data_IF_672624148376
#
_entry.id   IF_672624148376
#
_cell.length_a   1.000
_cell.length_b   1.000
_cell.length_c   1.000
_cell.angle_alpha   90.00
_cell.angle_beta   90.00
_cell.angle_gamma   90.00
#
_symmetry.space_group_name_H-M   'P 1'
#
loop_
_entity.id
_entity.type
_entity.pdbx_description
1 polymer ?
#
# COMPACT_ATOMS: atom_id res chain seq x y z
N UNK A 1 -27.19 2.63 -19.04
CA UNK A 1 -26.04 1.77 -18.86
C UNK A 1 -26.13 1.63 -16.89
N UNK A 2 -25.73 2.75 -16.09
CA UNK A 2 -26.07 2.14 -14.93
C UNK A 2 -26.99 2.26 -13.81
N UNK A 3 -28.44 2.41 -14.73
CA UNK A 3 -29.61 2.25 -14.57
C UNK A 3 -30.00 0.99 -13.44
N UNK A 4 -29.55 -0.12 -14.36
CA UNK A 4 -30.17 -1.42 -13.18
C UNK A 4 -28.86 -1.29 -11.82
N UNK A 5 -27.74 -0.31 -12.02
CA UNK A 5 -26.92 -0.73 -10.85
C UNK A 5 -27.50 0.69 -9.40
N UNK A 6 -28.11 1.57 -10.10
CA UNK A 6 -29.07 2.02 -9.03
C UNK A 6 -30.21 1.49 -8.47
N UNK A 7 -31.18 1.08 -9.15
CA UNK A 7 -32.09 0.63 -8.88
C UNK A 7 -32.29 -0.86 -8.13
N UNK A 8 -30.63 -1.13 -7.72
CA UNK A 8 -30.46 -2.68 -6.95
C UNK A 8 -29.63 -1.86 -5.60
N UNK A 9 -29.96 -0.15 -5.96
CA UNK A 9 -29.29 -0.14 -4.50
C UNK A 9 -27.98 0.00 -4.53
N UNK A 10 -27.22 -0.38 -5.08
CA UNK A 10 -25.77 -0.10 -5.48
C UNK A 10 -25.45 1.18 -5.72
N UNK A 11 -24.37 1.62 -4.93
CA UNK A 11 -24.04 3.19 -4.81
C UNK A 11 -22.65 3.29 -5.13
N UNK A 12 -23.06 4.09 -6.76
CA UNK A 12 -22.59 4.33 -8.12
C UNK A 12 -21.93 5.51 -8.32
N UNK A 13 -20.47 5.92 -7.59
CA UNK A 13 -20.15 7.51 -7.73
C UNK A 13 -19.61 6.89 -9.57
N UNK A 14 -20.16 8.49 -10.24
CA UNK A 14 -20.04 8.22 -11.93
C UNK A 14 -19.44 9.91 -12.31
N UNK A 15 -18.89 10.11 -13.43
CA UNK A 15 -18.57 11.22 -13.82
C UNK A 15 -18.26 10.83 -15.62
N UNK A 16 -18.57 12.04 -16.32
CA UNK A 16 -18.71 11.63 -17.71
C UNK A 16 -17.95 12.59 -18.04
N UNK A 17 -16.56 12.33 -18.57
CA UNK A 17 -15.45 13.55 -18.88
C UNK A 17 -15.06 13.40 -20.13
N UNK A 18 -14.41 14.47 -21.25
CA UNK A 18 -13.68 14.40 -22.56
C UNK A 18 -12.32 14.43 -21.43
N UNK A 19 -11.42 13.86 -22.60
CA UNK A 19 -9.85 13.75 -22.25
C UNK A 19 -9.54 15.05 -21.77
N UNK A 20 -9.89 16.25 -22.58
CA UNK A 20 -9.25 17.51 -22.34
C UNK A 20 -9.51 17.53 -20.71
N UNK A 21 -11.12 17.43 -20.02
CA UNK A 21 -11.74 17.62 -18.55
C UNK A 21 -10.84 16.83 -17.87
N UNK A 22 -10.41 15.52 -18.53
CA UNK A 22 -9.36 14.45 -17.59
C UNK A 22 -8.43 15.48 -17.26
N UNK A 23 -7.50 15.90 -18.43
CA UNK A 23 -6.20 16.93 -18.39
C UNK A 23 -6.20 17.50 -17.01
N UNK A 24 -7.41 18.49 -17.02
CA UNK A 24 -7.96 19.40 -15.93
C UNK A 24 -7.41 19.14 -15.01
N UNK A 25 -8.40 17.89 -14.24
CA UNK A 25 -8.93 17.56 -13.15
C UNK A 25 -8.05 16.49 -12.43
N UNK A 26 -6.62 15.97 -13.30
CA UNK A 26 -5.83 15.62 -13.04
C UNK A 26 -4.80 15.78 -12.53
N UNK A 27 -4.64 17.22 -12.50
CA UNK A 27 -4.30 18.50 -11.91
C UNK A 27 -4.24 18.84 -10.90
N UNK A 28 -5.26 18.93 -10.50
CA UNK A 28 -6.45 18.98 -9.18
C UNK A 28 -6.77 18.24 -8.05
N UNK A 29 -6.76 17.37 -8.22
CA UNK A 29 -6.95 16.29 -7.24
C UNK A 29 -6.65 14.98 -7.38
N UNK A 30 -5.66 14.81 -6.01
CA UNK A 30 -4.62 13.21 -6.13
C UNK A 30 -5.35 12.27 -5.94
N UNK A 31 -6.88 12.24 -5.35
CA UNK A 31 -7.90 11.22 -5.34
C UNK A 31 -7.90 10.51 -7.11
N UNK A 32 -8.01 11.36 -7.89
CA UNK A 32 -9.05 11.38 -9.43
C UNK A 32 -7.50 10.83 -10.15
N UNK A 33 -6.19 11.43 -9.64
CA UNK A 33 -5.08 10.44 -10.81
C UNK A 33 -4.82 9.21 -9.91
N UNK A 34 -4.69 8.93 -8.40
CA UNK A 34 -4.92 7.69 -8.07
C UNK A 34 -6.04 6.90 -8.54
N UNK A 35 -7.39 7.21 -8.68
CA UNK A 35 -8.33 6.44 -9.21
C UNK A 35 -8.47 5.69 -10.94
N UNK A 36 -7.74 7.09 -11.35
CA UNK A 36 -7.13 6.73 -12.40
C UNK A 36 -6.07 5.87 -13.43
N UNK A 37 -5.23 5.70 -12.45
CA UNK A 37 -4.19 4.96 -12.61
C UNK A 37 -4.84 3.61 -12.31
N UNK A 38 -5.85 3.39 -12.15
CA UNK A 38 -6.42 2.29 -12.06
C UNK A 38 -8.12 1.54 -13.07
N UNK A 39 -7.77 2.61 -14.48
CA UNK A 39 -8.71 2.54 -15.09
C UNK A 39 -8.80 1.19 -15.68
N UNK A 40 -10.08 0.97 -16.25
CA UNK A 40 -10.22 -0.37 -16.55
C UNK A 40 -11.40 -0.41 -17.57
N UNK A 41 -11.37 -1.18 -19.18
CA UNK A 41 -12.50 -0.70 -19.83
C UNK A 41 -13.37 -1.60 -19.71
N UNK A 42 -14.87 -1.13 -19.49
CA UNK A 42 -15.85 -2.02 -19.31
C UNK A 42 -16.69 -2.36 -20.62
N UNK A 43 -16.41 -1.07 -21.63
CA UNK A 43 -17.56 -1.34 -23.12
C UNK A 43 -17.56 -0.01 -23.59
N UNK A 44 -17.39 0.17 -25.02
CA UNK A 44 -17.43 1.25 -25.82
C UNK A 44 -16.43 1.49 -26.43
N UNK A 45 -15.67 2.66 -27.03
CA UNK A 45 -14.83 2.92 -27.53
C UNK A 45 -13.19 2.39 -26.83
N UNK A 46 -12.28 1.67 -27.02
CA UNK A 46 -11.09 1.10 -26.25
C UNK A 46 -9.87 2.31 -27.09
N UNK A 47 -9.91 2.54 -28.01
CA UNK A 47 -8.98 3.79 -28.20
C UNK A 47 -9.23 5.68 -26.89
N UNK A 48 -10.52 5.31 -26.70
CA UNK A 48 -10.26 6.17 -25.42
C UNK A 48 -10.03 6.15 -24.15
N UNK A 49 -9.91 4.61 -23.93
CA UNK A 49 -9.56 4.55 -22.71
C UNK A 49 -7.69 4.75 -22.63
N UNK A 50 -7.44 3.86 -24.00
CA UNK A 50 -6.11 3.77 -24.31
C UNK A 50 -5.58 5.28 -23.95
N UNK A 51 -6.11 6.58 -24.41
CA UNK A 51 -5.70 7.71 -24.51
C UNK A 51 -5.92 8.42 -22.97
N UNK A 52 -6.53 8.01 -22.45
CA UNK A 52 -6.60 8.26 -21.06
C UNK A 52 -6.22 7.67 -19.92
N UNK A 53 -5.53 6.18 -20.41
CA UNK A 53 -4.66 5.82 -19.79
C UNK A 53 -3.04 6.29 -19.74
N UNK A 54 -2.77 6.40 -21.23
CA UNK A 54 -1.57 7.07 -21.87
C UNK A 54 -1.10 8.24 -21.05
N UNK A 55 -2.37 9.47 -21.30
CA UNK A 55 -2.33 10.70 -20.41
C UNK A 55 -2.01 10.47 -18.78
N UNK A 56 -2.90 9.54 -18.25
CA UNK A 56 -2.64 9.52 -16.75
C UNK A 56 -1.44 9.49 -16.53
N UNK A 57 -1.19 8.20 -16.77
CA UNK A 57 0.28 7.61 -16.74
C UNK A 57 1.39 8.20 -17.33
N UNK A 58 1.35 9.50 -18.08
CA UNK A 58 2.21 10.00 -18.25
C UNK A 58 2.81 11.59 -17.24
N UNK A 59 1.32 11.93 -17.00
CA UNK A 59 1.18 12.82 -16.14
C UNK A 59 1.50 12.17 -14.68
N UNK A 60 1.21 11.67 -14.20
CA UNK A 60 1.79 10.80 -13.02
C UNK A 60 3.43 10.60 -13.01
N UNK A 61 3.77 10.01 -13.84
CA UNK A 61 5.06 9.98 -14.60
C UNK A 61 5.97 11.19 -14.32
N UNK A 62 5.73 12.18 -14.76
CA UNK A 62 6.08 13.62 -14.96
C UNK A 62 6.27 14.41 -13.49
N UNK A 63 4.38 14.34 -12.64
CA UNK A 63 4.79 15.00 -11.45
C UNK A 63 4.54 14.02 -10.15
N UNK A 64 5.06 13.09 -10.42
CA UNK A 64 4.85 12.21 -8.83
C UNK A 64 5.78 12.79 -7.65
N UNK A 65 7.11 13.31 -8.04
CA UNK A 65 8.03 14.38 -7.10
C UNK A 65 6.84 15.02 -6.23
N UNK A 66 6.43 15.84 -7.13
CA UNK A 66 5.75 16.93 -6.70
C UNK A 66 4.15 16.62 -6.14
N UNK A 67 3.70 15.48 -6.01
CA UNK A 67 2.48 14.77 -5.02
C UNK A 67 3.24 13.89 -3.92
N UNK A 68 4.43 13.60 -4.04
CA UNK A 68 4.77 13.05 -2.79
C UNK A 68 4.25 13.32 -0.99
N UNK A 69 4.84 14.83 -0.96
CA UNK A 69 4.47 15.60 0.09
C UNK A 69 3.34 15.54 0.32
N UNK A 70 2.17 15.45 -0.64
CA UNK A 70 0.79 16.15 -0.28
C UNK A 70 0.35 13.87 -0.03
N UNK A 71 1.07 13.50 -0.66
CA UNK A 71 0.75 11.49 -0.26
C UNK A 71 0.97 11.27 1.17
N UNK A 72 2.37 11.81 1.48
CA UNK A 72 2.98 11.15 2.89
C UNK A 72 1.83 11.93 3.78
N UNK A 73 1.27 13.07 3.90
CA UNK A 73 0.46 13.89 4.67
C UNK A 73 -0.75 12.83 4.76
N UNK A 74 -1.78 12.42 3.45
CA UNK A 74 -2.66 12.02 3.75
C UNK A 74 -2.51 10.35 4.10
N UNK A 75 -1.42 9.98 4.04
CA UNK A 75 -1.00 8.43 4.67
C UNK A 75 -0.91 9.28 6.24
N UNK A 76 -0.14 10.38 7.09
CA UNK A 76 -0.23 10.49 7.97
C UNK A 76 -1.44 10.81 8.64
N UNK A 77 -2.58 11.60 8.03
CA UNK A 77 -3.65 12.33 8.55
C UNK A 77 -4.62 10.61 8.56
N UNK A 78 -4.27 9.47 7.76
CA UNK A 78 -5.17 8.65 7.54
C UNK A 78 -4.46 7.68 8.79
N UNK A 79 -3.70 7.37 8.87
CA UNK A 79 -2.83 6.63 10.28
C UNK A 79 -3.36 6.97 11.52
N UNK A 80 -3.62 8.38 11.72
CA UNK A 80 -3.95 9.05 12.84
C UNK A 80 -5.27 8.79 12.87
N UNK A 81 -6.28 9.02 11.79
CA UNK A 81 -8.16 8.68 12.39
C UNK A 81 -8.16 7.43 12.39
N UNK A 82 -7.59 6.35 11.70
CA UNK A 82 -7.47 4.75 11.11
C UNK A 82 -7.03 3.54 11.89
N UNK A 83 -5.65 4.43 12.78
CA UNK A 83 -4.49 3.64 13.23
C UNK A 83 -3.68 2.81 12.41
N UNK A 84 -2.98 1.75 12.88
CA UNK A 84 -2.46 0.66 12.53
C UNK A 84 -3.25 -0.95 12.45
N UNK A 85 -3.51 -1.25 10.78
CA UNK A 85 -4.12 -2.72 11.22
C UNK A 85 -3.76 -3.46 11.69
N UNK A 86 -2.21 -4.00 11.90
CA UNK A 86 -1.51 -4.83 12.63
C UNK A 86 -1.58 -4.79 13.84
N UNK A 87 -2.96 -3.97 14.59
CA UNK A 87 -2.59 -3.59 16.22
C UNK A 87 -3.57 -3.57 16.69
N UNK A 88 -5.09 -3.75 15.70
CA UNK A 88 -6.21 -3.19 15.72
C UNK A 88 -6.66 -4.58 16.33
N UNK A 89 -7.81 -4.34 17.38
CA UNK A 89 -8.77 -5.52 17.34
C UNK A 89 -10.40 -5.35 16.59
N UNK A 90 -10.07 -4.68 15.80
CA UNK A 90 -11.38 -4.14 14.73
C UNK A 90 -10.79 -3.53 13.73
N UNK A 91 -10.03 -3.87 13.18
CA UNK A 91 -8.95 -3.08 11.71
C UNK A 91 -10.24 -2.94 10.93
N UNK A 92 -9.59 -1.72 10.43
CA UNK A 92 -10.23 -0.79 9.12
C UNK A 92 -9.57 -1.68 8.14
N UNK A 93 -9.97 -2.73 6.96
CA UNK A 93 -8.99 -3.30 5.79
C UNK A 93 -8.89 -2.60 4.92
N UNK A 94 -8.83 -1.43 5.14
CA UNK A 94 -9.14 -0.35 3.94
C UNK A 94 -8.80 1.14 4.10
N UNK A 95 -8.93 1.40 5.02
CA UNK A 95 -8.24 2.69 5.91
C UNK A 95 -7.43 2.91 6.32
N UNK A 96 -7.02 1.71 7.53
CA UNK A 96 -5.69 2.17 8.32
C UNK A 96 -4.46 1.35 7.50
N UNK A 97 -3.56 2.23 8.36
CA UNK A 97 -2.16 1.58 7.68
C UNK A 97 -1.99 0.30 7.50
N UNK A 98 -1.57 -0.13 6.69
CA UNK A 98 -1.00 -1.00 5.84
C UNK A 98 -2.59 -1.80 5.52
N UNK A 99 -3.22 -1.25 5.10
CA UNK A 99 -4.48 -1.70 4.13
C UNK A 99 -4.44 -1.67 2.87
N UNK A 100 -5.78 -1.82 2.32
CA UNK A 100 -5.92 -2.01 0.60
C UNK A 100 -5.63 -0.68 0.43
N UNK A 101 -5.80 0.73 0.63
CA UNK A 101 -4.96 1.78 0.16
C UNK A 101 -4.06 2.00 -0.08
N UNK A 102 -2.76 1.68 1.10
CA UNK A 102 -1.82 1.63 1.50
C UNK A 102 -1.31 0.76 -0.42
N UNK A 103 -1.72 -0.81 -0.21
CA UNK A 103 -1.25 -1.41 -1.20
C UNK A 103 -1.60 -0.62 -2.77
N UNK A 104 -2.68 -0.59 -2.73
CA UNK A 104 -3.13 0.55 -3.72
C UNK A 104 -2.01 1.56 -4.25
N UNK A 105 -1.59 2.55 -3.48
CA UNK A 105 -0.84 3.79 -3.27
C UNK A 105 0.93 3.40 -3.76
N UNK A 106 0.99 1.78 -2.89
CA UNK A 106 2.55 1.48 -3.68
C UNK A 106 2.22 0.91 -5.10
N UNK A 107 1.75 0.62 -5.40
CA UNK A 107 1.12 -0.04 -7.27
C UNK A 107 1.41 1.60 -7.76
N UNK A 108 0.79 2.44 -7.43
CA UNK A 108 1.04 3.69 -8.43
C UNK A 108 2.15 4.29 -7.91
N UNK A 109 2.94 4.38 -6.96
CA UNK A 109 4.44 4.68 -6.76
C UNK A 109 5.48 3.53 -8.09
N UNK A 110 4.96 2.32 -8.22
CA UNK A 110 5.46 1.61 -8.88
C UNK A 110 5.26 1.94 -10.44
N UNK A 111 4.17 2.63 -11.00
CA UNK A 111 3.87 2.76 -11.79
C UNK A 111 4.49 4.56 -12.66
N UNK A 112 4.95 4.74 -11.28
CA UNK A 112 5.72 5.92 -11.75
C UNK A 112 6.89 5.82 -12.35
N UNK A 113 7.41 4.89 -11.78
CA UNK A 113 9.02 4.24 -12.21
C UNK A 113 9.86 5.29 -11.28
N UNK A 114 9.44 6.19 -10.14
CA UNK A 114 10.38 7.19 -9.18
C UNK A 114 11.57 5.82 -8.44
N UNK A 115 10.79 4.93 -8.12
CA UNK A 115 11.67 3.61 -6.97
C UNK A 115 11.08 2.55 -7.06
N UNK A 116 11.85 1.07 -7.27
CA UNK A 116 11.55 -0.06 -7.04
C UNK A 116 10.40 -0.60 -5.97
N UNK A 117 9.48 -1.13 -6.03
CA UNK A 117 8.25 -1.40 -5.27
C UNK A 117 8.77 -3.43 -5.17
N UNK A 118 8.68 -3.86 -4.78
CA UNK A 118 8.59 -5.52 -4.49
C UNK A 118 6.75 -5.34 -4.78
N UNK A 119 6.40 -5.43 -5.74
CA UNK A 119 4.83 -5.61 -6.18
C UNK A 119 4.53 -7.03 -5.44
N UNK A 120 4.83 -7.84 -5.85
CA UNK A 120 5.11 -9.53 -5.49
C UNK A 120 4.20 -9.94 -4.18
N UNK A 121 5.02 -9.35 -3.46
CA UNK A 121 4.23 -9.53 -1.92
C UNK A 121 3.96 -8.43 -1.53
N UNK A 122 3.78 -7.36 -2.24
CA UNK A 122 2.67 -6.67 -1.61
C UNK A 122 1.06 -6.94 -2.43
N UNK A 123 1.23 -7.52 -3.65
CA UNK A 123 -0.05 -8.29 -4.43
C UNK A 123 -0.32 -9.55 -3.39
N UNK A 124 0.50 -10.57 -3.20
CA UNK A 124 -0.52 -12.04 -2.15
C UNK A 124 -0.88 -11.43 -0.83
N UNK A 125 -0.39 -9.90 -0.13
CA UNK A 125 -1.23 -9.64 1.25
C UNK A 125 -2.21 -8.76 0.39
N UNK A 126 -2.08 -8.22 -0.45
CA UNK A 126 -3.86 -6.94 -1.03
C UNK A 126 -4.46 -8.44 -1.36
N UNK A 127 -4.34 -9.36 -1.90
CA UNK A 127 -5.46 -10.27 -2.09
C UNK A 127 -5.75 -11.30 -0.72
N UNK A 128 -5.19 -11.00 0.38
CA UNK A 128 -5.62 -11.63 1.25
C UNK A 128 -6.87 -10.45 1.84
N UNK A 129 -6.42 -9.43 2.69
CA UNK A 129 -7.37 -8.77 2.39
C UNK A 129 -8.45 -8.38 1.86
N UNK A 130 -8.03 -8.17 0.82
CA UNK A 130 -9.38 -8.21 -0.36
C UNK A 130 -10.27 -9.24 -0.21
N UNK A 131 -9.68 -10.51 0.02
CA UNK A 131 -10.67 -11.87 -0.03
C UNK A 131 -11.49 -11.56 1.71
N UNK A 132 -10.96 -11.58 2.74
CA UNK A 132 -11.27 -11.00 3.79
C UNK A 132 -12.43 -9.95 3.52
N UNK A 133 -12.21 -9.14 2.95
CA UNK A 133 -13.54 -8.04 2.87
C UNK A 133 -14.16 -8.14 2.34
N UNK A 134 -14.26 -8.62 1.10
CA UNK A 134 -15.35 -9.72 -0.10
C UNK A 134 -16.45 -10.52 1.07
N UNK A 135 -15.56 -11.17 1.93
CA UNK A 135 -16.81 -12.21 2.53
C UNK A 135 -17.45 -11.17 3.56
N UNK A 136 -16.61 -10.40 4.27
CA UNK A 136 -16.95 -9.02 5.48
C UNK A 136 -18.61 -8.64 4.84
N UNK A 137 -18.17 -8.12 3.43
CA UNK A 137 -19.76 -7.73 2.88
C UNK A 137 -20.41 -8.48 2.47
N UNK A 138 -20.37 -10.03 1.99
CA UNK A 138 -21.12 -10.90 1.82
C UNK A 138 -21.54 -11.57 3.32
N UNK A 139 -21.40 -11.60 4.20
CA UNK A 139 -21.70 -12.13 5.66
C UNK A 139 -22.46 -10.87 6.58
N UNK A 140 -22.10 -9.84 6.14
CA UNK A 140 -22.88 -8.35 6.93
C UNK A 140 -23.96 -7.98 5.42
N UNK A 141 -23.80 -7.88 4.69
CA UNK A 141 -24.55 -7.24 3.60
C UNK A 141 -24.28 -5.74 3.51
N UNK A 142 -23.25 -5.35 4.08
CA UNK A 142 -22.97 -4.00 4.55
C UNK A 142 -21.49 -3.63 3.72
N UNK A 143 -21.44 -2.37 2.85
CA UNK A 143 -20.19 -1.78 2.68
C UNK A 143 -19.44 -1.52 3.81
N UNK A 144 -19.37 -1.67 4.86
CA UNK A 144 -18.12 -1.43 5.60
C UNK A 144 -17.23 -2.11 5.56
N UNK A 145 -15.63 -1.68 5.94
CA UNK A 145 -14.47 -1.80 5.72
C UNK A 145 -13.97 -2.72 7.23
N UNK A 146 -14.42 -1.95 8.29
CA UNK A 146 -14.08 -2.39 9.97
C UNK A 146 -14.32 -3.87 10.21
N UNK A 147 -13.47 -4.59 10.41
CA UNK A 147 -13.76 -6.34 10.57
C UNK A 147 -14.16 -6.03 12.21
N UNK A 148 -15.55 -5.91 12.60
CA UNK A 148 -15.66 -6.06 13.87
C UNK A 148 -15.90 -7.29 14.73
N UNK A 149 -15.47 -7.25 16.38
CA UNK A 149 -14.91 -8.34 16.76
C UNK A 149 -16.64 -9.36 16.97
N UNK A 150 -17.95 -9.01 16.18
CA UNK A 150 -18.93 -9.43 16.34
C UNK A 150 -19.06 -10.36 15.08
N UNK A 151 -18.10 -10.09 14.16
CA UNK A 151 -18.52 -10.29 12.32
C UNK A 151 -17.20 -11.34 12.78
N UNK A 152 -15.89 -11.61 12.87
CA UNK A 152 -14.75 -12.04 13.02
C UNK A 152 -14.70 -13.82 12.95
N UNK A 153 -15.84 -14.09 13.78
CA UNK A 153 -15.93 -15.60 14.00
C UNK A 153 -16.35 -15.99 12.54
N UNK A 154 -17.78 -15.31 12.69
CA UNK A 154 -18.71 -15.73 10.96
C UNK A 154 -17.62 -15.41 9.64
N UNK A 155 -16.66 -14.49 9.78
CA UNK A 155 -15.64 -14.46 8.88
C UNK A 155 -14.67 -15.42 8.59
N UNK A 156 -14.36 -15.80 9.60
CA UNK A 156 -13.40 -17.25 9.75
C UNK A 156 -13.95 -18.43 9.32
N UNK A 157 -15.04 -18.68 9.94
CA UNK A 157 -16.29 -19.80 9.26
C UNK A 157 -15.65 -19.92 7.76
N UNK A 158 -16.73 -18.61 7.03
CA UNK A 158 -16.65 -18.59 5.88
C UNK A 158 -15.52 -19.14 5.34
N UNK A 159 -14.48 -18.13 5.52
CA UNK A 159 -13.11 -18.64 4.71
C UNK A 159 -12.03 -19.78 5.31
N UNK A 160 -12.42 -20.46 6.17
CA UNK A 160 -12.28 -21.98 6.24
C UNK A 160 -11.35 -21.63 7.92
N UNK A 161 -10.62 -20.73 8.15
CA UNK A 161 -10.02 -20.38 9.53
C UNK A 161 -10.29 -21.30 10.30
N UNK A 162 -9.72 -21.87 11.54
CA UNK A 162 -10.08 -22.45 12.50
C UNK A 162 -10.54 -22.01 13.92
N UNK A 163 -10.71 -19.84 13.78
CA UNK A 163 -11.37 -19.20 14.71
C UNK A 163 -10.80 -17.88 14.13
N UNK A 164 -11.51 -16.89 14.69
CA UNK A 164 -11.08 -15.73 14.61
C UNK A 164 -9.75 -15.14 14.96
N UNK A 165 -8.73 -16.17 15.92
CA UNK A 165 -7.45 -15.50 15.88
C UNK A 165 -6.75 -15.58 15.04
N UNK A 166 -6.80 -16.93 14.00
CA UNK A 166 -6.30 -17.14 12.83
C UNK A 166 -6.27 -16.52 12.12
N UNK A 167 -7.88 -15.96 11.64
CA UNK A 167 -8.22 -15.28 10.67
C UNK A 167 -7.36 -13.88 10.73
N UNK A 168 -7.30 -13.15 12.53
CA UNK A 168 -6.62 -11.41 12.41
C UNK A 168 -5.48 -11.92 12.40
N UNK A 169 -4.53 -12.72 12.90
CA UNK A 169 -3.44 -13.54 12.78
C UNK A 169 -3.21 -13.12 11.04
N UNK A 170 -3.80 -13.52 10.60
CA UNK A 170 -3.11 -13.26 8.80
C UNK A 170 -3.23 -11.88 8.77
N UNK A 171 -4.65 -11.53 8.36
CA UNK A 171 -5.09 -10.19 8.21
C UNK A 171 -3.48 -9.45 8.69
N UNK A 172 -3.71 -9.40 10.14
CA UNK A 172 -2.29 -8.77 10.44
C UNK A 172 -0.87 -9.12 9.81
N UNK A 173 -0.63 -10.11 9.81
CA UNK A 173 0.91 -10.50 8.88
C UNK A 173 0.72 -10.12 7.57
N UNK A 174 -0.56 -9.62 6.81
CA UNK A 174 -0.54 -8.85 5.47
C UNK A 174 -0.33 -7.42 5.67
N UNK A 175 -0.83 -6.92 6.55
CA UNK A 175 -0.73 -5.73 7.16
C UNK A 175 0.75 -5.18 7.31
N UNK A 176 1.70 -6.18 7.83
CA UNK A 176 2.66 -6.01 8.04
C UNK A 176 3.48 -5.48 7.20
N UNK A 177 3.33 -6.91 6.24
CA UNK A 177 4.04 -6.60 4.79
C UNK A 177 3.61 -6.03 4.59
N UNK A 178 2.33 -4.95 4.12
CA UNK A 178 2.48 -3.80 2.83
C UNK A 178 3.12 -2.71 3.57
N UNK A 179 2.88 -2.68 5.18
CA UNK A 179 3.38 -1.52 6.41
C UNK A 179 4.94 -1.57 6.06
N UNK A 180 5.78 -2.76 5.94
CA UNK A 180 6.74 -2.58 5.98
C UNK A 180 7.37 -2.17 4.42
N UNK A 181 6.64 -2.75 3.22
CA UNK A 181 7.11 -2.13 1.89
C UNK A 181 7.17 -0.94 2.05
N UNK A 182 5.94 -0.18 2.20
CA UNK A 182 5.75 1.07 2.47
C UNK A 182 7.02 2.10 3.63
N UNK A 183 7.19 1.59 4.34
CA UNK A 183 8.48 2.15 5.07
C UNK A 183 9.51 1.91 4.25
N UNK A 184 9.79 0.69 3.69
CA UNK A 184 11.82 1.08 2.44
C UNK A 184 10.54 1.55 1.39
N UNK A 185 9.93 2.11 0.73
CA UNK A 185 10.02 2.87 -0.40
C UNK A 185 10.14 4.25 0.18
N UNK A 186 9.22 4.62 0.86
CA UNK A 186 9.69 5.77 1.79
C UNK A 186 10.67 6.27 2.13
N UNK A 187 11.54 5.51 2.48
CA UNK A 187 13.12 5.51 3.05
C UNK A 187 14.14 5.48 2.27
N UNK A 188 14.08 4.93 0.74
CA UNK A 188 14.59 5.25 -0.47
C UNK A 188 13.94 6.76 -1.17
N UNK A 189 12.93 6.55 -0.93
CA UNK A 189 12.62 8.11 -1.69
C UNK A 189 13.15 9.51 -1.25
N UNK A 190 13.16 9.01 0.46
CA UNK A 190 14.11 10.40 1.07
C UNK A 190 15.81 10.12 1.04
N UNK A 191 16.35 9.39 0.89
CA UNK A 191 17.55 9.18 0.67
C UNK A 191 18.26 9.05 -0.68
N UNK A 192 16.96 8.70 -1.50
CA UNK A 192 17.55 9.15 -3.05
C UNK A 192 18.32 11.27 -3.43
N UNK A 193 17.89 11.72 -2.84
CA UNK A 193 18.18 13.06 -2.22
C UNK A 193 20.08 13.26 -2.38
N UNK A 194 20.68 12.23 -1.38
CA UNK A 194 21.81 11.86 -0.65
C UNK A 194 22.54 11.18 -1.70
N UNK A 195 22.43 10.61 -2.95
CA UNK A 195 22.84 9.97 -3.85
C UNK A 195 23.94 10.47 -4.45
N UNK A 196 24.60 11.97 -4.46
CA UNK A 196 25.51 12.48 -5.25
C UNK A 196 26.58 12.34 -4.12
N UNK A 197 26.70 11.65 -2.58
CA UNK A 197 27.99 11.35 -1.93
C UNK A 197 28.32 10.31 -1.74
N UNK A 198 29.22 9.84 -2.45
CA UNK A 198 30.32 8.60 -2.41
C UNK A 198 30.03 7.59 -0.86
N UNK A 199 28.78 7.61 -0.31
CA UNK A 199 29.10 6.59 0.56
C UNK A 199 29.44 5.61 1.05
N UNK A 200 30.50 5.39 1.19
CA UNK A 200 31.23 4.38 2.14
C UNK A 200 30.91 3.36 2.78
N UNK A 201 30.49 2.09 2.19
CA UNK A 201 30.44 1.14 3.85
C UNK A 201 31.02 0.92 5.21
N UNK A 202 31.01 1.14 5.95
CA UNK A 202 31.70 1.29 7.00
C UNK A 202 30.88 0.10 7.82
N UNK A 203 32.22 -1.24 7.97
CA UNK A 203 32.20 -1.47 8.52
C UNK A 203 32.15 -1.76 10.36
N UNK A 204 31.27 -2.19 11.00
CA UNK A 204 30.95 -1.94 12.43
C UNK A 204 31.26 -3.30 13.50
N UNK A 205 30.67 -4.24 12.90
CA UNK A 205 31.02 -5.49 13.41
C UNK A 205 31.25 -7.04 12.35
N UNK A 206 31.30 -7.92 12.79
CA UNK A 206 31.00 -8.82 12.10
C UNK A 206 29.60 -9.24 10.71
N UNK A 207 29.57 -9.15 10.01
CA UNK A 207 28.21 -9.47 9.29
C UNK A 207 27.55 -7.99 9.78
N UNK A 208 28.41 -7.05 9.96
CA UNK A 208 27.08 -5.35 10.35
C UNK A 208 27.74 -4.12 9.68
N UNK A 209 27.47 -3.60 8.75
CA UNK A 209 27.62 -2.67 8.54
C UNK A 209 27.19 -1.19 8.34
N UNK A 210 27.39 -0.32 8.54
CA UNK A 210 26.32 1.22 8.05
C UNK A 210 26.79 1.63 6.72
N UNK A 211 25.42 1.84 6.51
CA UNK A 211 25.59 2.10 4.92
C UNK A 211 24.25 3.42 4.41
N UNK A 212 24.76 4.43 4.15
CA UNK A 212 24.19 6.02 4.29
C UNK A 212 23.20 6.17 5.22
N UNK A 213 24.06 5.81 6.62
CA UNK A 213 23.21 6.50 7.81
C UNK A 213 22.70 4.99 8.57
N UNK A 214 22.89 3.87 7.72
CA UNK A 214 21.87 3.09 8.46
C UNK A 214 22.45 1.49 8.35
N UNK A 215 22.14 0.92 9.57
CA UNK A 215 23.12 -0.29 9.89
C UNK A 215 22.34 -1.55 8.92
N UNK A 216 22.98 -2.19 8.20
CA UNK A 216 22.95 -2.92 7.13
C UNK A 216 23.70 -4.43 7.85
N UNK A 217 22.56 -5.21 7.37
CA UNK A 217 23.49 -6.87 7.70
C UNK A 217 24.20 -6.86 6.14
N UNK A 218 25.48 -7.55 6.55
CA UNK A 218 25.88 -8.17 5.09
C UNK A 218 25.67 -9.30 4.71
N UNK A 219 25.31 -9.95 3.68
CA UNK A 219 23.87 -10.79 2.96
C UNK A 219 25.32 -11.90 2.90
N UNK A 220 26.31 -11.89 2.65
CA UNK A 220 27.93 -12.49 2.90
C UNK A 220 27.72 -13.35 4.17
N UNK A 221 27.46 -13.09 5.59
CA UNK A 221 27.67 -13.35 6.98
C UNK A 221 26.33 -14.08 7.00
N UNK A 222 25.53 -14.35 6.50
CA UNK A 222 23.92 -14.90 6.68
C UNK A 222 24.24 -16.10 7.01
N UNK A 223 25.11 -16.79 7.08
CA UNK A 223 25.03 -18.36 6.77
C UNK A 223 25.16 -19.07 8.07
N UNK A 224 24.84 -18.59 9.50
CA UNK A 224 24.73 -19.31 10.27
C UNK A 224 23.60 -18.63 11.87
N UNK A 225 23.36 -17.33 11.68
CA UNK A 225 23.11 -16.79 12.83
C UNK A 225 21.83 -15.48 12.53
N UNK A 226 21.01 -15.59 11.79
CA UNK A 226 20.21 -14.78 11.46
C UNK A 226 19.69 -13.70 12.55
N UNK A 227 19.11 -14.32 13.51
CA UNK A 227 18.32 -13.62 14.33
C UNK A 227 19.16 -12.97 15.63
N UNK A 228 20.65 -13.44 15.61
CA UNK A 228 21.31 -12.93 16.66
C UNK A 228 21.98 -11.37 15.67
N UNK A 229 22.51 -11.66 14.07
CA UNK A 229 22.58 -10.33 13.67
C UNK A 229 21.51 -9.36 13.57
N UNK A 230 20.57 -10.17 13.10
CA UNK A 230 19.28 -8.77 13.72
C UNK A 230 19.01 -8.17 14.87
N UNK A 231 19.34 -8.88 15.80
CA UNK A 231 19.58 -8.62 17.45
C UNK A 231 20.71 -7.51 17.38
N UNK A 232 21.68 -7.62 16.96
CA UNK A 232 23.10 -7.11 17.17
C UNK A 232 22.73 -5.52 16.24
N UNK A 233 22.24 -5.65 15.14
CA UNK A 233 21.99 -4.45 14.50
C UNK A 233 21.15 -3.71 15.14
N UNK A 234 19.66 -3.85 15.52
CA UNK A 234 19.18 -3.41 16.03
C UNK A 234 19.81 -2.59 17.71
N UNK A 235 20.64 -3.05 18.30
CA UNK A 235 21.10 -2.26 19.12
C UNK A 235 22.17 -1.44 18.55
N UNK A 236 22.72 -1.80 17.25
CA UNK A 236 23.92 -0.86 17.23
C UNK A 236 22.64 0.14 16.23
N UNK A 237 21.80 0.50 16.18
CA UNK A 237 20.85 1.14 15.62
C UNK A 237 20.90 2.43 17.16
N UNK A 238 20.02 1.73 17.80
CA UNK A 238 19.93 2.00 18.84
C UNK A 238 20.98 2.78 19.84
N UNK A 239 22.04 2.65 19.83
CA UNK A 239 23.29 3.48 20.31
C UNK A 239 23.30 4.23 19.59
N UNK A 240 22.59 4.34 18.12
CA UNK A 240 23.44 5.86 16.93
C UNK A 240 22.07 6.84 16.90
N UNK A 241 20.80 6.50 17.27
CA UNK A 241 19.66 7.27 17.31
C UNK A 241 19.22 8.05 18.69
#
# INVERSE_FOLDING_TARGET
FLYPLWSSGTQVDHSVRTIRELDEVIHTDLRVILGLLDIRFLIGNHNLIEEAENLTRGLWQKNIRKYLPKIKDSINERTQRSGELAFLLEPDLKEARGGLRDANLLRAISLSGITTVPLERVSEAEVRLQNVRDVLHSVTSKPRDQLLLTEQDKVAEVMGYSDADALCLDVSKSARTIDYVMDSVWHKLEHRKRFFRKNKRVGIATGISIFENEVVIDSQSVTSNISALGIRAAAFAAQKG
#
